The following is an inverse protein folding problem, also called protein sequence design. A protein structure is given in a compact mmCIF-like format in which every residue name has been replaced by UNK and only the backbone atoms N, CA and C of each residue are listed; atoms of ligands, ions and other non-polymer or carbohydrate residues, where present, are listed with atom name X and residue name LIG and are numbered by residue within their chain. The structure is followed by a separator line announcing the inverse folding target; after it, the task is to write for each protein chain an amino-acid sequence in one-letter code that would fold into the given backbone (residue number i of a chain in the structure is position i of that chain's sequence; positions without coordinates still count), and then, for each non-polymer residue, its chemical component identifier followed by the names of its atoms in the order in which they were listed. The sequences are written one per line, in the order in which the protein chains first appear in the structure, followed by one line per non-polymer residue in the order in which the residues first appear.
data_IF_743893515821
#
_entry.id   IF_743893515821
#
_cell.length_a   1.000
_cell.length_b   1.000
_cell.length_c   1.000
_cell.angle_alpha   90.00
_cell.angle_beta   90.00
_cell.angle_gamma   90.00
#
_symmetry.space_group_name_H-M   'P 1'
#
loop_
_entity.id
_entity.type
_entity.pdbx_description
1 polymer ?
#
# COMPACT_ATOMS: atom_id res chain seq x y z
N UNK A 1 51.31 -15.49 3.69
CA UNK A 1 51.18 -15.75 2.14
C UNK A 1 50.11 -14.70 2.01
N UNK A 2 50.47 -13.91 0.96
CA UNK A 2 49.46 -13.15 0.56
C UNK A 2 48.65 -13.64 -0.83
N UNK A 3 47.54 -13.21 -1.04
CA UNK A 3 46.51 -13.75 -1.87
C UNK A 3 46.41 -12.51 -2.88
N UNK A 4 47.27 -13.88 -4.35
CA UNK A 4 47.27 -13.10 -5.17
C UNK A 4 45.90 -12.58 -5.91
N UNK A 5 45.66 -11.33 -6.62
CA UNK A 5 44.66 -10.96 -7.01
C UNK A 5 44.77 -10.92 -8.72
N UNK A 6 43.59 -11.82 -9.26
CA UNK A 6 43.55 -12.48 -10.30
C UNK A 6 43.20 -11.51 -11.47
N UNK A 7 43.38 -10.39 -10.85
CA UNK A 7 42.73 -9.08 -11.77
C UNK A 7 44.04 -8.07 -12.34
N UNK A 8 45.22 -8.28 -11.70
CA UNK A 8 46.03 -7.68 -11.83
C UNK A 8 47.37 -8.06 -13.10
N UNK A 9 46.62 -9.08 -13.78
CA UNK A 9 47.03 -9.20 -15.27
C UNK A 9 46.07 -8.54 -16.43
N UNK A 10 44.76 -7.84 -15.95
CA UNK A 10 43.84 -7.63 -17.09
C UNK A 10 44.21 -5.94 -17.20
N UNK A 11 44.07 -5.32 -18.22
CA UNK A 11 44.30 -4.32 -18.41
C UNK A 11 43.34 -3.78 -18.56
N UNK A 12 42.60 -2.84 -17.86
CA UNK A 12 41.51 -1.87 -17.46
C UNK A 12 41.38 -1.12 -18.06
N UNK A 13 42.42 -0.12 -18.61
CA UNK A 13 42.54 0.96 -19.53
C UNK A 13 41.82 0.45 -20.87
N UNK A 14 41.01 -0.36 -21.04
CA UNK A 14 39.85 -0.54 -22.32
C UNK A 14 38.73 -0.17 -21.73
N UNK A 15 38.29 -0.16 -20.60
CA UNK A 15 37.00 0.51 -20.09
C UNK A 15 36.45 1.95 -19.71
N UNK A 16 37.58 2.86 -21.06
CA UNK A 16 37.21 3.95 -21.20
C UNK A 16 35.57 4.38 -21.46
N UNK A 17 34.98 5.57 -20.68
CA UNK A 17 33.83 5.35 -21.07
C UNK A 17 33.68 6.56 -22.40
N UNK A 18 33.16 6.12 -23.22
CA UNK A 18 33.10 6.63 -24.38
C UNK A 18 32.45 8.01 -24.22
N UNK A 19 32.85 9.91 -24.93
CA UNK A 19 32.82 10.91 -24.91
C UNK A 19 31.54 10.66 -25.07
N UNK A 20 30.27 11.56 -24.64
CA UNK A 20 28.98 11.75 -24.64
C UNK A 20 28.81 12.52 -26.34
N UNK A 21 28.35 11.16 -27.30
CA UNK A 21 27.90 12.36 -28.15
C UNK A 21 26.79 13.23 -28.14
N UNK A 22 26.73 14.08 -29.04
CA UNK A 22 25.50 14.57 -29.07
C UNK A 22 24.06 14.17 -29.02
N UNK A 23 22.96 14.41 -28.15
CA UNK A 23 21.79 13.40 -28.28
C UNK A 23 20.96 13.98 -29.08
N UNK A 24 20.89 12.95 -30.38
CA UNK A 24 20.13 13.10 -31.62
C UNK A 24 18.77 13.57 -31.15
N UNK A 25 17.71 14.19 -31.82
CA UNK A 25 16.40 14.15 -31.24
C UNK A 25 15.40 13.63 -31.24
N UNK A 26 15.35 13.21 -30.06
CA UNK A 26 14.27 11.67 -30.25
C UNK A 26 13.04 12.01 -31.21
N UNK A 27 12.59 11.14 -32.08
CA UNK A 27 11.83 11.06 -32.87
C UNK A 27 10.11 11.08 -31.86
N UNK A 28 9.06 12.08 -33.12
CA UNK A 28 8.27 12.38 -32.62
C UNK A 28 7.31 10.54 -32.30
N UNK A 29 6.70 10.61 -31.21
CA UNK A 29 5.98 9.34 -30.66
C UNK A 29 4.78 8.58 -31.92
N UNK A 30 4.43 9.59 -32.00
CA UNK A 30 3.10 9.04 -33.19
C UNK A 30 3.57 8.76 -34.69
N UNK A 31 4.66 9.30 -35.07
CA UNK A 31 5.15 8.46 -35.92
C UNK A 31 6.13 7.23 -35.89
N UNK A 32 6.49 7.09 -34.51
CA UNK A 32 6.97 5.37 -33.95
C UNK A 32 5.53 4.86 -33.84
N UNK A 33 4.54 5.36 -33.64
CA UNK A 33 3.57 4.44 -33.39
C UNK A 33 2.68 3.79 -34.56
N UNK A 34 2.41 4.94 -35.28
CA UNK A 34 2.17 4.42 -36.54
C UNK A 34 3.24 3.35 -37.74
N UNK A 35 4.74 3.62 -37.44
CA UNK A 35 5.35 2.09 -37.79
C UNK A 35 5.42 1.13 -37.18
N UNK A 36 5.46 1.54 -36.15
CA UNK A 36 5.23 -0.22 -35.25
C UNK A 36 3.42 -1.41 -35.46
N UNK A 37 2.73 0.07 -35.69
CA UNK A 37 1.14 -0.74 -36.51
C UNK A 37 1.56 -1.30 -38.28
N UNK A 38 2.15 -0.62 -38.79
CA UNK A 38 2.71 -0.82 -40.06
C UNK A 38 3.41 -2.16 -40.14
N UNK A 39 3.99 -2.48 -39.37
CA UNK A 39 4.78 -3.61 -39.42
C UNK A 39 4.41 -4.36 -38.16
N UNK A 40 3.41 -4.36 -37.94
CA UNK A 40 2.36 -5.70 -37.23
C UNK A 40 3.06 -6.17 -35.61
N UNK A 41 3.54 -4.50 -35.44
CA UNK A 41 3.55 -4.67 -33.72
C UNK A 41 2.67 -4.03 -33.21
N UNK A 42 0.96 -4.57 -32.99
CA UNK A 42 0.20 -3.47 -32.41
C UNK A 42 0.20 -3.70 -30.65
N UNK A 43 0.43 -1.98 -30.04
CA UNK A 43 0.09 -1.49 -28.83
C UNK A 43 -0.28 -2.91 -27.78
N UNK A 44 -0.27 -3.14 -27.03
CA UNK A 44 -0.81 -3.57 -25.68
C UNK A 44 -0.77 -2.58 -24.74
N UNK A 45 -0.77 -1.44 -24.86
CA UNK A 45 -0.90 -0.24 -23.62
C UNK A 45 -1.83 -0.17 -23.54
N UNK A 46 -2.40 -0.59 -22.31
CA UNK A 46 -4.03 -0.30 -21.34
C UNK A 46 -4.32 1.30 -21.62
N UNK A 47 -5.43 1.42 -22.70
CA UNK A 47 -5.64 2.88 -22.26
C UNK A 47 -5.90 3.31 -20.71
N UNK A 48 -5.71 4.75 -20.59
CA UNK A 48 -5.62 5.34 -19.54
C UNK A 48 -6.99 5.19 -19.30
N UNK A 49 -7.13 4.76 -18.21
CA UNK A 49 -8.60 4.99 -17.85
C UNK A 49 -8.90 6.26 -16.94
N UNK A 50 -10.41 7.01 -17.54
CA UNK A 50 -10.09 8.13 -16.69
C UNK A 50 -10.37 8.33 -15.42
N UNK A 51 -9.77 9.16 -14.56
CA UNK A 51 -9.03 9.43 -13.61
C UNK A 51 -11.08 8.91 -12.70
N UNK A 52 -11.02 7.97 -11.56
CA UNK A 52 -11.81 7.65 -10.69
C UNK A 52 -11.70 8.48 -9.40
N UNK A 53 -12.25 9.05 -9.11
CA UNK A 53 -12.36 9.73 -8.00
C UNK A 53 -11.52 9.08 -6.97
N UNK A 54 -10.34 8.85 -6.77
CA UNK A 54 -9.90 8.04 -5.09
C UNK A 54 -10.84 8.82 -3.98
N UNK A 55 -11.13 8.16 -3.39
CA UNK A 55 -11.24 8.46 -1.93
C UNK A 55 -10.48 9.32 -1.32
N UNK A 56 -10.70 9.94 -0.37
CA UNK A 56 -9.12 11.01 0.04
C UNK A 56 -8.55 10.14 0.80
N UNK A 57 -7.01 9.88 0.87
CA UNK A 57 -6.48 9.31 2.02
C UNK A 57 -6.46 10.47 3.12
N UNK A 58 -6.99 9.95 4.31
CA UNK A 58 -6.96 10.22 5.37
C UNK A 58 -5.85 9.55 6.25
N UNK A 59 -4.33 9.62 5.52
CA UNK A 59 -2.70 9.91 6.13
C UNK A 59 -2.30 11.17 6.55
N UNK A 60 -2.79 11.15 7.86
CA UNK A 60 -1.75 11.61 9.03
C UNK A 60 -0.71 10.70 9.70
N UNK A 61 0.54 11.50 8.87
CA UNK A 61 1.79 10.74 9.95
C UNK A 61 1.19 10.84 11.49
N UNK A 62 0.65 10.03 12.32
CA UNK A 62 0.15 10.00 13.46
C UNK A 62 1.12 8.91 14.28
N UNK A 63 2.07 8.22 13.55
CA UNK A 63 2.89 7.45 14.76
C UNK A 63 2.09 6.19 14.74
N UNK A 64 0.99 5.51 14.60
CA UNK A 64 -0.06 4.29 14.57
C UNK A 64 0.87 3.74 13.52
N UNK A 65 1.87 2.82 13.74
CA UNK A 65 2.54 1.88 12.93
C UNK A 65 2.45 0.40 13.29
N UNK A 66 1.46 -0.13 14.08
CA UNK A 66 0.94 -1.49 14.48
C UNK A 66 -0.14 -1.81 13.56
N UNK A 67 -0.11 -2.87 12.49
CA UNK A 67 -1.40 -3.43 12.14
C UNK A 67 -2.30 -4.39 12.70
N UNK A 68 -3.66 -4.45 13.03
CA UNK A 68 -4.28 -5.46 13.79
C UNK A 68 -5.27 -5.86 12.84
N UNK A 69 -5.08 -7.34 12.56
CA UNK A 69 -6.27 -8.16 11.40
C UNK A 69 -7.38 -8.66 12.41
N UNK A 70 -8.81 -7.66 12.15
CA UNK A 70 -9.55 -7.93 13.21
C UNK A 70 -10.70 -8.49 12.32
N UNK A 71 -11.27 -9.23 12.72
CA UNK A 71 -12.16 -9.78 11.53
C UNK A 71 -13.91 -9.21 12.29
N UNK A 72 -14.69 -8.57 11.23
CA UNK A 72 -16.05 -7.71 11.87
C UNK A 72 -17.46 -8.03 11.15
N UNK A 73 -18.43 -8.08 11.19
CA UNK A 73 -19.68 -8.13 10.22
C UNK A 73 -19.82 -7.32 9.02
N UNK A 74 -20.38 -7.43 8.45
CA UNK A 74 -20.38 -6.61 7.13
C UNK A 74 -20.71 -5.28 7.58
N UNK A 75 -21.98 -5.28 8.53
CA UNK A 75 -22.15 -3.93 9.56
C UNK A 75 -21.62 -3.20 10.09
N UNK A 76 -20.87 -4.10 10.70
CA UNK A 76 -19.75 -3.19 11.50
C UNK A 76 -18.74 -2.70 10.37
N UNK A 77 -17.80 -3.25 9.19
CA UNK A 77 -17.57 -2.57 8.77
C UNK A 77 -17.94 -1.22 7.89
N UNK A 78 -19.25 -0.84 7.79
CA UNK A 78 -20.57 -0.11 7.00
C UNK A 78 -20.18 0.83 8.33
N UNK A 79 -20.29 0.34 9.46
CA UNK A 79 -20.64 1.67 10.59
C UNK A 79 -19.39 2.11 10.86
N UNK A 80 -18.37 1.70 10.81
CA UNK A 80 -16.60 2.22 10.82
C UNK A 80 -16.07 3.12 9.67
N UNK A 81 -16.84 2.46 8.74
CA UNK A 81 -16.65 3.63 7.34
C UNK A 81 -17.09 4.94 7.47
N UNK A 82 -18.53 4.60 7.87
CA UNK A 82 -19.22 5.96 8.21
C UNK A 82 -18.70 6.93 9.34
N UNK A 83 -18.41 6.52 10.46
CA UNK A 83 -17.60 7.39 11.62
C UNK A 83 -16.58 7.94 10.81
N UNK A 84 -15.67 6.78 10.12
CA UNK A 84 -14.36 7.68 9.14
C UNK A 84 -14.90 9.08 8.55
N UNK A 85 -15.94 9.07 8.00
CA UNK A 85 -16.24 9.94 6.83
C UNK A 85 -16.57 11.23 7.91
N UNK A 86 -17.72 10.85 8.54
CA UNK A 86 -18.27 12.04 9.73
C UNK A 86 -17.04 12.74 10.14
N UNK A 87 -16.19 11.73 10.67
CA UNK A 87 -14.83 12.50 11.75
C UNK A 87 -13.59 13.20 11.17
N UNK A 88 -13.50 12.37 9.95
CA UNK A 88 -12.55 12.96 8.78
C UNK A 88 -11.02 11.93 9.60
N UNK A 89 -11.31 10.96 9.96
CA UNK A 89 -10.28 10.59 10.77
C UNK A 89 -10.02 8.72 10.68
N UNK A 90 -8.70 8.97 10.77
CA UNK A 90 -8.32 7.15 10.44
C UNK A 90 -8.84 6.69 11.18
N UNK A 91 -9.67 5.20 10.97
CA UNK A 91 -9.98 3.75 11.53
C UNK A 91 -9.47 3.85 12.92
N UNK A 92 -7.98 3.77 13.21
CA UNK A 92 -7.12 3.61 13.91
C UNK A 92 -7.54 4.64 15.45
N UNK A 93 -7.93 6.02 14.87
CA UNK A 93 -8.23 7.04 15.95
C UNK A 93 -9.46 6.22 16.45
N UNK A 94 -10.49 6.14 15.68
CA UNK A 94 -11.77 5.42 16.15
C UNK A 94 -11.81 4.63 17.01
N UNK A 95 -10.85 3.30 17.13
CA UNK A 95 -10.48 2.50 17.45
C UNK A 95 -9.89 2.96 18.83
N UNK A 96 -9.44 3.38 19.41
CA UNK A 96 -8.81 3.93 20.17
C UNK A 96 -9.98 4.51 21.28
N UNK A 97 -10.37 5.42 20.67
CA UNK A 97 -11.57 6.47 21.07
C UNK A 97 -12.28 5.28 22.17
N UNK A 98 -13.17 4.52 20.71
CA UNK A 98 -13.82 2.81 21.18
C UNK A 98 -13.14 2.46 22.20
N UNK A 99 -11.84 1.85 22.23
CA UNK A 99 -11.42 0.90 23.40
C UNK A 99 -11.23 2.04 24.76
N UNK A 100 -11.11 3.49 24.82
CA UNK A 100 -11.21 4.19 25.97
C UNK A 100 -12.51 4.20 26.49
N UNK A 101 -13.95 4.95 25.57
CA UNK A 101 -15.24 4.41 26.07
C UNK A 101 -15.33 2.67 26.86
N UNK A 102 -15.10 1.67 25.76
CA UNK A 102 -15.20 0.37 26.28
C UNK A 102 -14.34 0.59 27.79
N UNK A 103 -13.06 0.90 28.20
CA UNK A 103 -12.72 0.84 29.45
C UNK A 103 -13.62 1.65 30.48
N UNK A 104 -14.18 1.97 30.27
CA UNK A 104 -14.88 3.04 31.00
C UNK A 104 -16.46 2.46 31.88
N UNK A 105 -16.88 1.34 30.67
CA UNK A 105 -18.02 0.57 30.90
C UNK A 105 -17.57 -1.40 31.66
N UNK A 106 -16.28 -1.50 31.81
CA UNK A 106 -15.99 -3.05 30.96
C UNK A 106 -15.93 -3.84 32.59
N UNK A 107 -16.46 -2.51 33.41
CA UNK A 107 -16.69 -3.45 35.03
C UNK A 107 -18.47 -3.66 35.19
N UNK A 108 -18.67 -2.57 33.90
CA UNK A 108 -20.67 -3.36 34.03
C UNK A 108 -20.70 -4.32 33.80
N UNK A 109 -21.35 -5.21 35.46
CA UNK A 109 -22.35 -6.57 34.98
C UNK A 109 -22.80 -6.82 33.55
N UNK A 110 -23.85 -5.62 32.86
CA UNK A 110 -24.73 -5.73 32.13
C UNK A 110 -23.60 -6.38 31.18
N UNK A 111 -22.52 -5.43 30.93
CA UNK A 111 -21.86 -5.96 29.36
C UNK A 111 -21.39 -7.08 29.44
N UNK A 112 -20.91 -7.75 30.69
CA UNK A 112 -20.04 -9.25 30.86
C UNK A 112 -21.09 -10.02 30.86
N UNK A 113 -22.14 -9.63 31.32
CA UNK A 113 -23.45 -11.10 30.74
C UNK A 113 -24.08 -10.99 29.43
N UNK A 114 -23.63 -9.86 28.70
CA UNK A 114 -23.94 -9.65 27.25
C UNK A 114 -22.82 -10.47 26.56
N UNK A 115 -21.86 -10.41 27.12
CA UNK A 115 -20.38 -11.39 26.40
C UNK A 115 -20.43 -12.15 26.18
N UNK A 116 -21.13 -12.59 27.47
CA UNK A 116 -21.11 -14.47 27.89
C UNK A 116 -21.96 -15.03 27.24
N UNK A 117 -23.20 -14.56 26.81
CA UNK A 117 -23.83 -14.62 26.33
C UNK A 117 -23.51 -15.01 24.69
N UNK A 118 -23.13 -14.02 24.18
CA UNK A 118 -22.70 -13.78 22.75
C UNK A 118 -21.72 -15.05 22.29
N UNK A 119 -20.87 -14.89 23.39
CA UNK A 119 -19.21 -15.33 23.01
C UNK A 119 -19.32 -16.24 24.34
N UNK A 120 -19.79 -17.61 24.55
CA UNK A 120 -19.64 -18.41 25.69
C UNK A 120 -17.91 -18.76 25.14
N UNK A 121 -17.43 -18.91 26.71
CA UNK A 121 -16.18 -19.36 27.07
C UNK A 121 -16.14 -20.75 25.96
N UNK A 122 -15.89 -20.86 25.34
CA UNK A 122 -15.77 -22.76 24.78
C UNK A 122 -14.79 -22.95 25.77
N UNK A 123 -15.06 -23.38 26.96
CA UNK A 123 -14.31 -24.79 27.95
C UNK A 123 -13.32 -25.67 27.02
N UNK A 124 -12.29 -25.65 27.40
CA UNK A 124 -10.91 -26.10 26.52
C UNK A 124 -11.44 -27.70 26.75
N UNK A 125 -10.94 -28.05 24.99
CA UNK A 125 -11.01 -29.40 25.11
C UNK A 125 -9.87 -30.23 25.26
#
# INVERSE_FOLDING_TARGET
MSRANPLDSLNLDDFQIKPAEEKKPKQDREAIAKVAEENGFPSRQAQLKASIERPRQHYFRTGRNMQMAIKGTPECHEHLQRLVQELDVPKGVILEEALKALDAIKSSPELIERLDREFPKRHQR
#
